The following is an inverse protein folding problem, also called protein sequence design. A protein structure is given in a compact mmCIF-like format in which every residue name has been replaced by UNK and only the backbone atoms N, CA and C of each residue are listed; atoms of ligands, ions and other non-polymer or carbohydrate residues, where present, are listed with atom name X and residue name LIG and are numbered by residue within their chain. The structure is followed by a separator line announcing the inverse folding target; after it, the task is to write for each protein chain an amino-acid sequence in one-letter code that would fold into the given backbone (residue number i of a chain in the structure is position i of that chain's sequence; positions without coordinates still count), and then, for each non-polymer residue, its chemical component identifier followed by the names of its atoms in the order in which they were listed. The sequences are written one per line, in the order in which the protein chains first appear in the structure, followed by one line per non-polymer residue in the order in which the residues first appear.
data_IF_013446241706
#
_entry.id   IF_013446241706
#
_cell.length_a   1.000
_cell.length_b   1.000
_cell.length_c   1.000
_cell.angle_alpha   90.00
_cell.angle_beta   90.00
_cell.angle_gamma   90.00
#
_symmetry.space_group_name_H-M   'P 1'
#
loop_
_entity.id
_entity.type
_entity.pdbx_description
1 polymer ?
#
# COMPACT_ATOMS: atom_id res chain seq x y z
N UNK A 1 63.91 -4.80 -4.56
CA UNK A 1 63.37 -4.18 -5.75
C UNK A 1 63.50 -5.51 -6.29
N UNK A 2 62.03 -5.73 -6.74
CA UNK A 2 61.54 -7.09 -7.43
C UNK A 2 60.92 -6.47 -8.87
N UNK A 3 61.14 -6.77 -10.23
CA UNK A 3 60.08 -6.64 -10.81
C UNK A 3 58.64 -7.84 -11.13
N UNK A 4 57.80 -6.52 -11.64
CA UNK A 4 56.72 -7.24 -11.99
C UNK A 4 55.83 -6.69 -13.63
N UNK A 5 56.64 -7.58 -14.17
CA UNK A 5 56.49 -7.80 -15.74
C UNK A 5 55.17 -8.92 -15.13
N UNK A 6 53.55 -8.91 -16.28
CA UNK A 6 53.11 -9.60 -17.02
C UNK A 6 51.88 -9.21 -17.62
N UNK A 7 51.94 -8.67 -18.61
CA UNK A 7 50.26 -8.57 -19.62
C UNK A 7 49.39 -9.38 -19.24
N UNK A 8 47.85 -9.28 -19.63
CA UNK A 8 47.29 -9.95 -20.00
C UNK A 8 45.83 -8.93 -20.27
N UNK A 9 45.29 -10.00 -21.70
CA UNK A 9 44.64 -9.15 -22.25
C UNK A 9 43.15 -8.68 -22.19
N UNK A 10 42.99 -8.23 -23.37
CA UNK A 10 41.35 -7.28 -24.09
C UNK A 10 40.86 -8.47 -24.17
N UNK A 11 39.43 -8.87 -23.61
CA UNK A 11 38.37 -9.38 -24.69
C UNK A 11 37.65 -8.85 -24.54
N UNK A 12 37.11 -8.34 -25.67
CA UNK A 12 35.84 -7.99 -26.74
C UNK A 12 34.66 -9.31 -27.01
N UNK A 13 33.69 -9.25 -26.70
CA UNK A 13 32.80 -10.03 -27.09
C UNK A 13 30.86 -9.25 -27.31
N UNK A 14 31.14 -8.87 -28.19
CA UNK A 14 29.80 -8.14 -28.77
C UNK A 14 28.84 -9.65 -29.26
N UNK A 15 27.74 -9.37 -28.41
CA UNK A 15 26.73 -10.36 -28.35
C UNK A 15 25.26 -10.00 -28.69
N UNK A 16 25.25 -9.72 -29.76
CA UNK A 16 24.35 -9.27 -30.69
C UNK A 16 22.94 -9.91 -30.05
N UNK A 17 21.83 -9.86 -29.47
CA UNK A 17 20.82 -10.50 -28.97
C UNK A 17 19.24 -10.21 -30.27
N UNK A 18 18.89 -11.46 -30.73
CA UNK A 18 17.71 -11.25 -31.76
C UNK A 18 16.48 -11.03 -31.21
N UNK A 19 15.69 -9.95 -31.15
CA UNK A 19 14.62 -9.39 -31.09
C UNK A 19 13.55 -10.34 -32.02
N UNK A 20 12.69 -11.60 -31.17
CA UNK A 20 11.60 -12.25 -31.41
C UNK A 20 10.45 -10.95 -30.94
N UNK A 21 9.53 -11.11 -31.58
CA UNK A 21 8.48 -10.35 -31.74
C UNK A 21 7.37 -11.29 -31.29
N UNK A 22 7.09 -11.57 -30.08
CA UNK A 22 5.65 -12.05 -29.72
C UNK A 22 4.16 -11.66 -29.89
N UNK A 23 3.08 -12.25 -30.50
CA UNK A 23 2.36 -11.14 -30.32
C UNK A 23 1.59 -11.22 -29.30
N UNK A 24 0.63 -9.71 -28.77
CA UNK A 24 -0.13 -10.29 -27.91
C UNK A 24 -1.39 -10.88 -27.49
N UNK A 25 -1.27 -11.90 -27.35
CA UNK A 25 -2.33 -13.02 -26.91
C UNK A 25 -3.39 -12.01 -26.04
N UNK A 26 -4.74 -12.56 -26.68
CA UNK A 26 -5.90 -11.78 -25.87
C UNK A 26 -6.18 -11.98 -24.27
N UNK A 27 -5.55 -11.24 -23.45
CA UNK A 27 -5.39 -11.47 -22.02
C UNK A 27 -6.99 -11.32 -21.44
N UNK A 28 -7.40 -12.88 -21.27
CA UNK A 28 -8.16 -13.42 -20.48
C UNK A 28 -8.06 -12.38 -19.34
N UNK A 29 -8.92 -11.66 -19.34
CA UNK A 29 -9.39 -10.68 -17.77
C UNK A 29 -9.44 -11.88 -16.70
N UNK A 30 -8.41 -12.49 -16.16
CA UNK A 30 -9.40 -12.99 -14.88
C UNK A 30 -9.09 -12.46 -13.81
N UNK A 31 -10.06 -11.98 -13.68
CA UNK A 31 -10.94 -11.48 -12.37
C UNK A 31 -10.87 -12.44 -10.94
N UNK A 32 -9.84 -12.16 -10.83
CA UNK A 32 -8.96 -12.49 -9.41
C UNK A 32 -10.18 -11.71 -8.21
N UNK A 33 -10.96 -12.40 -7.95
CA UNK A 33 -12.34 -12.12 -6.87
C UNK A 33 -11.97 -11.52 -5.79
N UNK A 34 -12.55 -9.50 -6.21
CA UNK A 34 -11.02 -8.54 -5.25
C UNK A 34 -12.12 -8.87 -3.92
N UNK A 35 -11.09 -8.58 -3.01
CA UNK A 35 -11.49 -9.10 -1.33
C UNK A 35 -12.76 -8.13 -1.01
N UNK A 36 -13.58 -8.58 -0.72
CA UNK A 36 -14.86 -8.29 -0.40
C UNK A 36 -15.24 -7.07 0.74
N UNK A 37 -14.43 -7.59 1.67
CA UNK A 37 -13.88 -6.89 3.05
C UNK A 37 -13.96 -5.07 2.66
N UNK A 38 -12.96 -5.11 1.57
CA UNK A 38 -12.32 -3.25 1.49
C UNK A 38 -14.19 -2.38 0.73
N UNK A 39 -14.85 -3.28 0.07
CA UNK A 39 -16.53 -2.85 -0.28
C UNK A 39 -17.67 -2.07 0.88
N UNK A 40 -17.54 -2.76 2.42
CA UNK A 40 -18.67 -2.58 2.79
C UNK A 40 -18.35 -1.17 3.84
N UNK A 41 -17.19 -0.56 3.54
CA UNK A 41 -16.94 1.49 4.42
C UNK A 41 -18.22 2.16 3.26
N UNK A 42 -18.54 3.22 3.78
CA UNK A 42 -18.97 4.01 3.18
C UNK A 42 -18.15 4.72 2.03
N UNK A 43 -16.76 4.73 2.57
CA UNK A 43 -15.86 5.18 1.71
C UNK A 43 -14.37 4.23 1.15
N UNK A 44 -14.63 3.46 -0.13
CA UNK A 44 -13.48 2.38 0.05
C UNK A 44 -12.35 3.06 -0.08
N UNK A 45 -11.31 2.29 0.27
CA UNK A 45 -10.23 2.11 0.52
C UNK A 45 -9.14 2.13 -0.12
N UNK A 46 -8.45 2.46 -0.90
CA UNK A 46 -7.63 2.33 -1.96
C UNK A 46 -5.29 2.41 -1.79
N UNK A 47 -5.20 2.13 -2.31
CA UNK A 47 -3.53 1.94 -1.82
C UNK A 47 -3.22 3.11 -3.36
N UNK A 48 -2.17 3.61 -2.93
CA UNK A 48 -1.65 4.43 -3.98
C UNK A 48 0.16 4.19 -4.68
N UNK A 49 1.16 4.23 -3.17
CA UNK A 49 2.20 3.79 -3.13
C UNK A 49 2.59 3.36 -2.26
N UNK A 50 3.72 2.23 -2.19
CA UNK A 50 4.07 1.80 -0.87
C UNK A 50 5.80 1.57 -0.86
N UNK A 51 6.38 1.94 -0.47
CA UNK A 51 8.12 2.18 -0.46
C UNK A 51 8.48 1.70 1.04
N UNK A 52 9.62 0.61 0.58
CA UNK A 52 10.87 0.53 1.75
C UNK A 52 12.35 0.19 1.38
N UNK A 53 12.58 1.77 1.76
CA UNK A 53 14.06 1.59 1.78
C UNK A 53 14.73 1.30 2.78
N UNK A 54 16.06 1.03 3.01
CA UNK A 54 17.09 0.76 3.28
C UNK A 54 17.94 2.04 3.66
N UNK A 55 17.98 2.58 4.70
CA UNK A 55 18.54 3.95 4.90
C UNK A 55 19.85 4.16 6.16
N UNK A 56 20.43 2.71 6.13
CA UNK A 56 21.27 2.42 7.52
C UNK A 56 22.64 2.58 6.36
N UNK A 57 23.60 3.53 7.44
CA UNK A 57 25.17 4.59 6.55
C UNK A 57 25.97 3.32 6.91
N UNK A 58 26.20 2.47 7.81
CA UNK A 58 27.19 1.61 8.48
C UNK A 58 26.81 0.08 8.25
N UNK A 59 25.43 -0.10 8.29
CA UNK A 59 25.30 -1.48 8.24
C UNK A 59 23.56 -1.26 7.40
N UNK A 60 23.49 -1.90 6.41
CA UNK A 60 22.85 -1.57 5.03
C UNK A 60 21.61 -2.85 5.75
N UNK A 61 20.43 -2.14 5.57
CA UNK A 61 19.12 -3.07 6.26
C UNK A 61 18.99 -2.91 8.05
N UNK A 62 19.88 -2.12 8.64
CA UNK A 62 19.88 -2.11 9.96
C UNK A 62 18.65 -0.62 10.50
N UNK A 63 18.41 0.06 9.30
CA UNK A 63 17.76 1.20 9.75
C UNK A 63 16.64 1.31 8.32
N UNK A 64 15.73 1.38 8.41
CA UNK A 64 14.59 1.23 7.48
C UNK A 64 14.11 2.21 7.47
N UNK A 65 13.25 2.77 6.31
CA UNK A 65 12.13 3.73 6.51
C UNK A 65 11.11 3.52 4.97
N UNK A 66 9.92 3.47 5.87
CA UNK A 66 8.72 2.46 5.30
C UNK A 66 7.56 3.19 5.41
N UNK A 67 6.99 3.72 3.98
CA UNK A 67 5.76 4.64 3.28
C UNK A 67 4.70 3.91 2.90
N UNK A 68 3.86 4.28 3.23
CA UNK A 68 2.46 4.25 2.91
C UNK A 68 1.42 5.31 2.73
N UNK A 69 1.13 5.41 1.02
CA UNK A 69 0.44 6.11 0.65
C UNK A 69 -0.62 5.43 0.57
N UNK A 70 -2.26 6.16 1.14
CA UNK A 70 -3.15 5.35 0.66
C UNK A 70 -4.61 6.88 0.50
N UNK A 71 -5.63 6.39 0.66
CA UNK A 71 -6.62 7.24 0.48
C UNK A 71 -7.89 6.78 0.94
N UNK A 72 -9.13 7.58 0.52
CA UNK A 72 -10.78 7.28 0.87
C UNK A 72 -10.98 7.72 -0.15
N UNK A 73 -11.88 6.71 -1.06
CA UNK A 73 -12.75 7.06 -2.14
C UNK A 73 -14.20 7.98 -1.36
N UNK A 74 -14.17 9.02 -2.09
CA UNK A 74 -15.36 9.47 -1.97
C UNK A 74 -16.40 9.64 -3.06
N UNK A 75 -17.81 9.08 -1.86
CA UNK A 75 -18.88 8.57 -3.10
C UNK A 75 -19.57 9.82 -3.94
N UNK A 76 -19.55 10.97 -4.13
CA UNK A 76 -20.14 12.04 -4.47
C UNK A 76 -19.48 12.12 -5.74
N UNK A 77 -18.18 11.75 -6.45
CA UNK A 77 -17.94 12.36 -7.70
C UNK A 77 -16.96 11.44 -8.35
N UNK A 78 -18.06 10.13 -8.25
CA UNK A 78 -17.68 9.11 -9.56
C UNK A 78 -17.52 9.25 -11.36
N UNK A 79 -18.36 10.52 -11.81
CA UNK A 79 -18.44 11.02 -12.82
C UNK A 79 -17.27 11.99 -13.42
N UNK A 80 -16.61 11.22 -13.79
CA UNK A 80 -16.06 11.33 -15.39
C UNK A 80 -15.05 12.73 -15.22
N UNK A 81 -15.43 14.26 -14.08
CA UNK A 81 -14.09 14.82 -14.29
C UNK A 81 -13.11 14.44 -13.27
N UNK A 82 -11.97 15.16 -13.75
CA UNK A 82 -11.16 15.11 -12.59
C UNK A 82 -10.85 15.44 -11.31
N UNK A 83 -11.57 15.14 -10.69
CA UNK A 83 -11.94 15.56 -9.44
C UNK A 83 -10.70 14.89 -8.20
N UNK A 84 -9.76 16.20 -8.83
CA UNK A 84 -8.66 16.18 -7.94
C UNK A 84 -8.60 16.80 -6.54
N UNK A 85 -9.42 16.85 -5.77
CA UNK A 85 -10.30 18.10 -4.97
C UNK A 85 -11.06 17.87 -3.76
N UNK A 86 -11.59 16.12 -3.41
CA UNK A 86 -12.22 15.46 -2.71
C UNK A 86 -11.78 14.21 -2.38
N UNK A 87 -10.50 13.56 -2.30
CA UNK A 87 -9.55 12.55 -2.32
C UNK A 87 -9.02 12.68 -0.93
N UNK A 88 -9.25 11.81 -0.13
CA UNK A 88 -8.34 11.98 1.79
C UNK A 88 -7.65 11.28 1.34
N UNK A 89 -6.01 11.66 0.96
CA UNK A 89 -5.17 10.57 0.70
C UNK A 89 -4.17 11.18 2.17
N UNK A 90 -3.87 9.95 2.55
CA UNK A 90 -2.88 9.88 3.54
C UNK A 90 -1.64 9.36 3.57
N UNK A 91 -0.25 10.39 3.79
CA UNK A 91 0.80 9.74 4.11
C UNK A 91 1.23 9.27 4.89
N UNK A 92 1.86 8.20 5.38
CA UNK A 92 2.76 7.47 6.67
C UNK A 92 3.73 6.84 6.49
N UNK A 93 4.63 7.48 6.90
CA UNK A 93 6.22 6.95 7.41
C UNK A 93 6.72 6.64 8.75
N UNK A 94 7.05 5.57 8.57
CA UNK A 94 7.61 4.10 9.62
C UNK A 94 9.08 4.47 9.36
N UNK A 95 9.68 5.34 10.77
CA UNK A 95 11.51 5.44 10.35
C UNK A 95 11.59 4.31 11.39
N UNK A 96 12.44 3.08 11.06
CA UNK A 96 12.36 2.39 12.17
C UNK A 96 14.38 2.18 12.20
N UNK A 97 15.18 2.18 13.45
CA UNK A 97 16.12 1.16 13.57
C UNK A 97 16.42 0.62 14.94
N UNK A 98 15.91 -0.76 14.33
CA UNK A 98 15.71 -1.67 15.87
C UNK A 98 16.99 -2.07 16.07
N UNK A 99 18.15 -2.25 15.39
CA UNK A 99 19.74 -3.10 15.89
C UNK A 99 20.15 -2.56 16.53
N UNK A 100 20.43 -0.63 15.89
CA UNK A 100 21.49 0.43 16.61
C UNK A 100 20.71 0.69 17.80
N UNK A 101 19.80 1.34 17.35
CA UNK A 101 19.28 3.16 18.46
C UNK A 101 18.17 2.49 18.77
N UNK A 102 17.31 1.00 18.67
CA UNK A 102 16.18 1.14 18.66
C UNK A 102 14.87 1.85 18.79
N UNK A 103 15.34 2.48 17.92
CA UNK A 103 14.02 3.77 17.48
C UNK A 103 13.17 3.77 16.95
N UNK A 104 12.13 3.86 16.92
CA UNK A 104 10.91 3.69 16.08
C UNK A 104 9.91 5.25 16.04
N UNK A 105 9.56 6.06 14.87
CA UNK A 105 8.85 6.88 14.62
C UNK A 105 7.95 6.67 13.99
N UNK A 106 6.54 6.97 13.64
CA UNK A 106 5.51 7.53 12.85
C UNK A 106 5.41 8.85 12.07
N UNK A 107 5.31 9.24 11.32
CA UNK A 107 4.88 10.11 10.70
C UNK A 107 3.61 10.21 9.88
N UNK A 108 2.90 10.53 10.55
CA UNK A 108 1.49 10.53 9.23
C UNK A 108 1.01 11.83 9.20
N UNK A 109 0.94 12.23 7.81
CA UNK A 109 0.80 13.19 7.11
C UNK A 109 2.35 14.33 6.86
N UNK A 110 3.24 14.22 7.69
CA UNK A 110 4.32 15.06 8.27
C UNK A 110 4.26 15.54 9.59
N UNK A 111 2.76 15.13 10.21
CA UNK A 111 3.16 15.41 11.65
C UNK A 111 3.49 13.90 12.52
N UNK A 112 4.52 14.25 13.21
CA UNK A 112 4.73 12.81 14.03
C UNK A 112 3.85 12.42 15.09
N UNK A 113 3.06 11.28 15.25
CA UNK A 113 2.29 10.76 16.06
C UNK A 113 2.40 9.67 16.90
N UNK A 114 4.14 9.01 16.92
CA UNK A 114 4.48 7.87 17.75
C UNK A 114 5.85 8.22 17.87
N UNK A 115 6.72 8.11 18.81
CA UNK A 115 8.44 8.07 19.20
C UNK A 115 8.66 6.96 20.06
N UNK A 116 9.48 6.38 19.94
CA UNK A 116 9.70 5.17 20.98
C UNK A 116 11.59 5.13 20.72
N UNK A 117 11.89 4.67 21.63
CA UNK A 117 13.14 4.25 21.74
C UNK A 117 13.30 3.17 22.85
N UNK A 118 13.49 1.99 22.19
CA UNK A 118 13.20 0.52 22.69
C UNK A 118 14.34 -0.16 22.53
N UNK A 119 14.59 -1.18 23.85
CA UNK A 119 15.98 -1.92 23.95
C UNK A 119 15.64 -3.17 24.62
N UNK A 120 16.22 -4.46 23.90
CA UNK A 120 16.20 -5.41 24.09
C UNK A 120 16.05 -6.12 22.57
N UNK A 121 16.08 -7.56 23.13
CA UNK A 121 16.12 -8.96 21.98
C UNK A 121 14.80 -8.70 20.91
N UNK A 122 13.65 -8.42 21.15
CA UNK A 122 12.52 -8.28 20.78
C UNK A 122 12.23 -7.09 20.69
N UNK A 123 12.60 -6.19 19.37
CA UNK A 123 11.68 -5.06 19.00
C UNK A 123 10.90 -5.30 18.15
N UNK A 124 9.18 -5.35 18.65
CA UNK A 124 8.04 -5.11 18.24
C UNK A 124 7.43 -3.62 18.18
N UNK A 125 6.98 -2.96 17.19
CA UNK A 125 6.17 -1.82 17.04
C UNK A 125 5.25 -2.40 16.73
N UNK A 126 4.28 -2.05 17.38
CA UNK A 126 2.25 -2.68 17.26
C UNK A 126 2.00 -1.42 17.98
N UNK A 127 1.35 -0.06 16.95
CA UNK A 127 0.67 1.10 18.21
C UNK A 127 -0.23 1.36 16.79
N UNK A 128 -1.41 1.46 17.86
CA UNK A 128 -2.62 2.33 17.13
C UNK A 128 -2.86 3.33 17.35
N UNK A 129 -3.53 4.11 16.46
CA UNK A 129 -4.05 5.74 16.36
C UNK A 129 -5.05 6.21 15.75
N UNK A 130 -5.58 7.26 15.65
CA UNK A 130 -7.01 7.72 15.48
C UNK A 130 -6.72 8.74 14.55
N UNK A 131 -7.56 8.58 13.10
CA UNK A 131 -7.06 9.57 12.36
C UNK A 131 -8.62 10.67 12.34
N UNK A 132 -8.76 11.55 11.42
CA UNK A 132 -9.69 12.06 10.90
C UNK A 132 -10.62 11.16 10.60
N UNK A 133 -11.98 11.21 10.55
CA UNK A 133 -13.52 10.26 10.37
C UNK A 133 -13.37 9.09 10.77
N UNK A 134 -12.50 9.19 12.11
CA UNK A 134 -13.12 7.58 13.23
C UNK A 134 -12.35 6.66 12.19
N UNK A 135 -11.29 7.11 11.65
CA UNK A 135 -10.66 5.85 11.36
C UNK A 135 -9.55 4.95 12.13
N UNK A 136 -9.33 4.18 12.23
CA UNK A 136 -8.51 3.56 13.06
C UNK A 136 -7.27 2.93 12.60
N UNK A 137 -5.82 4.06 12.49
CA UNK A 137 -4.72 2.94 11.80
C UNK A 137 -4.15 2.34 13.06
N UNK A 138 -3.14 1.32 12.75
CA UNK A 138 -2.41 0.30 13.25
C UNK A 138 -1.01 0.10 12.44
N UNK A 139 -0.09 0.46 13.04
CA UNK A 139 1.16 -0.33 12.07
C UNK A 139 1.50 -1.39 12.90
N UNK A 140 2.48 -2.32 12.58
CA UNK A 140 3.14 -3.67 12.86
C UNK A 140 4.21 -3.86 12.05
N UNK A 141 5.31 -3.86 13.09
CA UNK A 141 6.75 -4.22 12.64
C UNK A 141 7.28 -4.87 13.07
N UNK A 142 7.73 -6.04 13.02
CA UNK A 142 8.93 -7.23 13.80
C UNK A 142 10.66 -7.34 13.36
N UNK A 143 11.15 -6.84 14.44
CA UNK A 143 12.63 -6.30 14.01
C UNK A 143 13.80 -7.74 13.21
N UNK A 144 13.36 -8.85 13.86
CA UNK A 144 13.85 -10.50 13.53
C UNK A 144 12.12 -10.28 12.18
N UNK A 145 13.08 -10.40 11.02
CA UNK A 145 12.37 -11.32 9.89
C UNK A 145 12.42 -12.82 10.19
N UNK A 146 11.18 -13.29 11.28
CA UNK A 146 11.16 -14.74 11.79
C UNK A 146 11.67 -15.74 10.53
N UNK A 147 12.62 -16.30 10.74
CA UNK A 147 13.83 -17.11 9.32
C UNK A 147 13.04 -17.23 8.54
N UNK A 148 13.27 -16.92 7.16
CA UNK A 148 13.00 -16.93 5.72
C UNK A 148 12.48 -18.38 5.23
N UNK A 149 11.54 -18.93 6.47
CA UNK A 149 11.29 -19.99 6.14
C UNK A 149 9.56 -20.02 6.07
N UNK A 150 9.25 -19.04 6.96
CA UNK A 150 7.67 -19.32 6.76
C UNK A 150 7.15 -18.07 5.85
N UNK A 151 7.11 -19.10 4.59
CA UNK A 151 5.96 -17.67 3.86
C UNK A 151 5.04 -17.43 3.47
N UNK A 152 5.02 -15.95 4.15
CA UNK A 152 3.45 -15.59 4.37
C UNK A 152 4.31 -14.17 5.83
N UNK A 153 4.84 -14.40 6.29
CA UNK A 153 4.81 -13.40 7.28
C UNK A 153 5.42 -12.08 6.91
N UNK A 154 4.83 -10.86 6.91
CA UNK A 154 5.11 -9.51 6.39
C UNK A 154 6.02 -8.79 7.76
N UNK A 155 7.23 -8.43 7.47
CA UNK A 155 7.78 -7.89 8.32
C UNK A 155 7.42 -6.70 8.95
N UNK A 156 6.71 -5.96 7.94
CA UNK A 156 6.06 -4.90 8.69
C UNK A 156 4.37 -5.03 7.64
N UNK A 157 3.50 -4.06 8.36
CA UNK A 157 2.09 -4.36 7.82
C UNK A 157 1.66 -3.21 8.66
N UNK A 158 1.00 -1.90 7.79
CA UNK A 158 -0.33 -1.29 7.93
C UNK A 158 -1.85 -1.89 7.66
N UNK A 159 -2.22 -1.64 9.18
CA UNK A 159 -4.01 -1.69 9.00
C UNK A 159 -4.95 -0.17 9.05
N UNK A 160 -6.04 -0.49 8.53
CA UNK A 160 -7.13 0.82 8.74
C UNK A 160 -8.67 0.07 8.70
N UNK A 161 -8.58 0.80 10.13
CA UNK A 161 -9.96 0.05 9.88
C UNK A 161 -9.97 -1.53 10.00
N UNK A 162 -8.90 -2.16 10.40
CA UNK A 162 -8.94 -3.61 10.43
C UNK A 162 -8.03 -4.08 9.28
N UNK A 163 -8.08 -3.56 8.16
CA UNK A 163 -7.81 -3.92 6.43
C UNK A 163 -6.52 -3.90 6.44
N UNK A 164 -5.82 -4.70 6.12
CA UNK A 164 -4.28 -5.03 5.86
C UNK A 164 -4.28 -3.63 4.25
N UNK A 165 -3.17 -2.91 4.31
CA UNK A 165 -2.47 -1.85 3.53
C UNK A 165 -2.86 -2.54 1.96
N UNK A 166 -2.37 -4.33 2.13
CA UNK A 166 -1.85 -4.96 1.34
C UNK A 166 -3.24 -5.59 0.46
N UNK A 167 -3.96 -5.40 0.91
CA UNK A 167 -5.65 -5.61 0.90
C UNK A 167 -6.23 -4.51 0.12
N UNK A 168 -6.06 -3.56 0.40
CA UNK A 168 -6.40 -2.38 -0.18
C UNK A 168 -6.59 -2.41 -2.25
N UNK A 169 -7.96 -1.64 -2.47
CA UNK A 169 -7.67 -1.82 -4.11
C UNK A 169 -7.09 -0.95 -4.83
N UNK A 170 -6.36 -1.38 -5.57
CA UNK A 170 -5.52 -0.38 -6.31
C UNK A 170 -6.31 0.56 -6.95
N UNK A 171 -5.54 1.66 -8.05
CA UNK A 171 -6.58 3.13 -7.98
C UNK A 171 -7.33 2.72 -9.44
N UNK A 172 -6.67 1.55 -10.13
CA UNK A 172 -6.91 1.27 -11.29
C UNK A 172 -7.99 -0.16 -11.22
N UNK A 173 -8.23 -0.50 -9.85
CA UNK A 173 -9.08 -1.50 -9.29
C UNK A 173 -10.14 -0.66 -9.01
N UNK A 174 -10.11 0.40 -8.21
CA UNK A 174 -11.63 1.39 -7.91
C UNK A 174 -11.78 2.10 -9.27
N UNK A 175 -11.55 2.25 -10.29
CA UNK A 175 -11.93 2.63 -11.75
C UNK A 175 -12.81 1.43 -11.93
N UNK A 176 -12.54 -0.14 -12.08
CA UNK A 176 -13.52 -0.79 -12.81
C UNK A 176 -14.80 -1.23 -11.37
N UNK A 177 -14.28 -1.12 -10.32
CA UNK A 177 -15.23 -1.61 -9.64
C UNK A 177 -16.52 -0.76 -9.36
N UNK A 178 -16.35 0.68 -9.63
CA UNK A 178 -17.16 2.11 -9.89
C UNK A 178 -17.70 1.71 -11.17
N UNK A 179 -16.98 1.62 -11.88
CA UNK A 179 -17.43 1.16 -13.88
C UNK A 179 -18.38 0.38 -13.96
N UNK A 180 -18.43 -0.86 -12.94
CA UNK A 180 -19.36 -2.14 -12.69
C UNK A 180 -20.79 -1.68 -11.92
N UNK A 181 -20.65 -0.45 -11.29
CA UNK A 181 -22.14 -0.36 -10.62
C UNK A 181 -22.10 -1.29 -9.53
N UNK A 182 -21.38 -1.96 -9.00
CA UNK A 182 -21.85 -2.80 -7.81
C UNK A 182 -22.02 -2.07 -6.64
N UNK A 183 -21.96 -0.74 -6.48
CA UNK A 183 -22.82 0.35 -5.52
C UNK A 183 -23.73 1.03 -5.62
N UNK A 184 -24.73 0.63 -6.87
CA UNK A 184 -25.90 1.16 -7.07
C UNK A 184 -27.44 0.70 -6.01
N UNK A 185 -26.60 2.25 -5.66
CA UNK A 185 -27.81 2.32 -4.23
C UNK A 185 -29.73 1.48 -3.99
N UNK A 186 -29.85 1.09 -3.30
CA UNK A 186 -31.05 0.76 -3.49
C UNK A 186 -32.15 1.80 -4.09
N UNK A 187 -32.58 2.13 -5.44
CA UNK A 187 -33.38 2.94 -6.14
C UNK A 187 -34.52 2.74 -5.12
N UNK A 188 -34.82 4.18 -4.08
CA UNK A 188 -36.04 4.21 -3.04
C UNK A 188 -37.05 4.45 -4.44
N UNK A 189 -37.73 3.43 -4.73
CA UNK A 189 -39.09 3.45 -5.43
C UNK A 189 -40.34 3.97 -5.13
N UNK A 190 -39.93 5.83 -5.04
CA UNK A 190 -41.08 6.79 -4.99
C UNK A 190 -42.49 5.59 -5.50
N UNK A 191 -43.41 5.26 -4.07
CA UNK A 191 -44.67 4.34 -4.31
C UNK A 191 -45.42 6.13 -4.39
N UNK A 192 -45.70 6.51 -5.84
CA UNK A 192 -46.89 6.82 -6.38
C UNK A 192 -48.29 6.90 -5.64
N UNK A 193 -48.41 6.95 -4.01
CA UNK A 193 -49.81 6.78 -3.51
C UNK A 193 -50.81 7.66 -4.43
N UNK A 194 -51.01 7.32 -5.75
CA UNK A 194 -52.53 7.63 -6.50
C UNK A 194 -53.74 7.41 -5.57
N UNK A 195 -54.39 8.26 -4.94
CA UNK A 195 -55.58 8.23 -4.23
C UNK A 195 -56.65 9.15 -5.38
N UNK A 196 -57.11 8.33 -6.01
CA UNK A 196 -58.21 8.77 -6.60
C UNK A 196 -59.55 9.31 -5.97
N UNK A 197 -59.89 10.15 -6.14
CA UNK A 197 -61.46 10.60 -6.02
C UNK A 197 -62.44 9.65 -6.09
N UNK A 198 -63.35 9.67 -5.52
CA UNK A 198 -65.12 9.88 -5.60
C UNK A 198 -65.67 10.21 -5.18
N UNK A 199 -66.61 10.76 -5.92
CA UNK A 199 -67.61 12.04 -5.46
C UNK A 199 -67.92 11.78 -4.04
#
# INVERSE_FOLDING_TARGET
MMPLDDDLEANSNNGRATTTRTRPSSAKHNIKMLPSIALNSSRPLYAIDHQAISCGKRLSGTKRQIRFRFGFASNDKITGAPCRNTVEEHDVVLLWSPMISGRAIINCNGQEVYHSVMRGVNMIVDVSWNMRGDHVLRIVAHASTASSKMSGCRQYELFVDGVSYFNFLTVDQLKVTNCLGLGKRPVKRHSKFDKGGTN
#
